data_IF_557969188107
#
_entry.id   IF_557969188107
#
_cell.length_a   1.000
_cell.length_b   1.000
_cell.length_c   1.000
_cell.angle_alpha   90.00
_cell.angle_beta   90.00
_cell.angle_gamma   90.00
#
_symmetry.space_group_name_H-M   'P 1'
#
loop_
_entity.id
_entity.type
_entity.pdbx_description
1 polymer ?
#
# COMPACT_ATOMS: atom_id res chain seq x y z
N UNK A 1 22.69 16.57 -6.52
CA UNK A 1 21.62 16.41 -6.24
C UNK A 1 21.36 15.63 -5.18
N UNK A 2 20.59 15.48 -4.09
CA UNK A 2 20.45 14.58 -3.05
C UNK A 2 18.96 13.76 -3.78
N UNK A 3 19.28 12.27 -3.79
CA UNK A 3 18.43 11.28 -4.57
C UNK A 3 17.61 10.77 -2.92
N UNK A 4 16.67 10.88 -2.58
CA UNK A 4 16.07 9.95 -1.35
C UNK A 4 15.64 8.41 -2.38
N UNK A 5 16.16 7.53 -1.15
CA UNK A 5 15.49 6.38 -1.55
C UNK A 5 14.38 6.00 -1.20
N UNK A 6 13.42 5.74 -2.19
CA UNK A 6 12.04 5.70 -1.82
C UNK A 6 11.67 4.31 -1.61
N UNK A 7 12.62 3.24 -1.73
CA UNK A 7 11.92 1.95 -2.13
C UNK A 7 11.19 1.17 -2.25
N UNK A 8 10.87 1.86 -3.67
CA UNK A 8 10.07 1.06 -4.42
C UNK A 8 10.27 0.33 -5.46
N UNK A 9 10.33 -1.01 -5.85
CA UNK A 9 11.54 -1.68 -6.46
C UNK A 9 10.35 -1.55 -7.63
N UNK A 10 11.09 -1.52 -9.33
CA UNK A 10 10.92 -1.43 -10.33
C UNK A 10 9.75 0.25 -10.56
N UNK A 11 10.44 1.09 -10.17
CA UNK A 11 9.76 2.82 -10.49
C UNK A 11 10.88 3.34 -10.91
N UNK A 12 10.60 4.41 -11.75
CA UNK A 12 11.54 5.56 -12.32
C UNK A 12 10.91 6.33 -11.83
N UNK A 13 11.27 7.70 -11.06
CA UNK A 13 10.97 8.81 -10.43
C UNK A 13 11.21 9.98 -11.89
N UNK A 14 9.82 10.54 -12.49
CA UNK A 14 9.91 11.55 -13.37
C UNK A 14 9.14 12.91 -13.11
N UNK A 15 8.91 13.12 -12.19
CA UNK A 15 8.77 14.28 -10.88
C UNK A 15 8.53 14.67 -9.69
N UNK A 16 9.20 15.87 -9.31
CA UNK A 16 8.91 15.54 -7.69
C UNK A 16 8.33 17.09 -7.45
N UNK A 17 7.63 17.55 -6.57
CA UNK A 17 6.66 18.53 -6.65
C UNK A 17 6.85 18.85 -4.87
N UNK A 18 7.63 19.95 -4.18
CA UNK A 18 7.59 20.89 -2.89
C UNK A 18 5.92 21.44 -3.09
N UNK A 19 5.01 20.89 -2.54
CA UNK A 19 4.07 22.17 -2.16
C UNK A 19 4.19 22.43 -0.14
N UNK A 20 3.60 23.34 0.30
CA UNK A 20 3.61 23.96 1.46
C UNK A 20 3.96 22.67 2.54
N UNK A 21 3.49 21.56 2.59
CA UNK A 21 3.18 20.73 3.58
C UNK A 21 3.23 19.28 3.18
N UNK A 22 3.71 19.33 1.71
CA UNK A 22 3.82 17.52 1.32
C UNK A 22 4.54 17.86 0.44
N UNK A 23 4.94 16.53 -0.31
CA UNK A 23 6.08 16.28 -1.41
C UNK A 23 5.11 15.74 -1.88
N UNK A 24 5.15 15.52 -4.07
CA UNK A 24 4.59 15.22 -4.51
C UNK A 24 5.49 14.37 -5.17
N UNK A 25 5.58 13.12 -5.41
CA UNK A 25 6.25 12.21 -6.53
C UNK A 25 5.95 11.42 -7.44
N UNK A 26 5.44 12.03 -8.56
CA UNK A 26 5.67 11.20 -9.59
C UNK A 26 6.10 9.94 -10.40
N UNK A 27 5.56 9.10 -10.57
CA UNK A 27 6.55 8.06 -10.63
C UNK A 27 6.29 7.16 -11.58
N UNK A 28 7.04 6.25 -12.50
CA UNK A 28 6.51 5.20 -13.48
C UNK A 28 6.97 4.26 -13.06
N UNK A 29 6.45 2.95 -13.66
CA UNK A 29 6.53 1.53 -13.78
C UNK A 29 8.24 1.67 -14.31
N UNK A 30 8.83 0.62 -14.43
CA UNK A 30 9.72 0.59 -15.13
C UNK A 30 9.78 -1.47 -16.10
N UNK A 31 8.83 -1.46 -14.94
CA UNK A 31 8.24 -3.20 -15.49
C UNK A 31 7.64 -3.39 -17.24
N UNK A 32 8.41 -3.85 -17.58
CA UNK A 32 7.34 -4.03 -19.08
C UNK A 32 6.58 -4.84 -19.41
N UNK A 33 5.62 -5.31 -18.42
CA UNK A 33 4.59 -6.41 -18.51
C UNK A 33 3.79 -6.30 -17.56
N UNK A 34 2.36 -6.99 -17.47
CA UNK A 34 1.38 -7.34 -16.72
C UNK A 34 1.13 -8.59 -16.73
N UNK A 35 0.92 -9.24 -15.45
CA UNK A 35 0.25 -10.68 -15.58
C UNK A 35 -1.16 -10.60 -15.67
N UNK A 36 -1.69 -11.64 -16.63
CA UNK A 36 -2.89 -11.80 -17.49
C UNK A 36 -4.08 -11.77 -16.47
N UNK A 37 -5.14 -11.48 -15.34
CA UNK A 37 -5.64 -11.78 -15.03
C UNK A 37 -6.77 -13.20 -15.47
N UNK A 38 -7.06 -13.21 -16.37
CA UNK A 38 -7.39 -14.81 -16.56
C UNK A 38 -6.74 -15.96 -16.85
N UNK A 39 -5.44 -15.72 -17.67
CA UNK A 39 -4.59 -17.30 -17.75
C UNK A 39 -3.35 -16.69 -17.13
N UNK A 40 -3.09 -15.88 -16.02
CA UNK A 40 -2.13 -15.93 -15.42
C UNK A 40 -0.51 -15.73 -16.20
N UNK A 41 -0.82 -15.75 -17.21
CA UNK A 41 0.29 -15.47 -18.51
C UNK A 41 0.98 -14.06 -18.28
N UNK A 42 2.27 -13.91 -18.38
CA UNK A 42 2.84 -12.45 -18.97
C UNK A 42 2.79 -11.91 -20.29
N UNK A 43 1.96 -10.91 -19.92
CA UNK A 43 1.57 -9.99 -21.03
C UNK A 43 2.55 -8.50 -21.35
N UNK A 44 2.74 -8.40 -22.85
CA UNK A 44 4.01 -6.88 -22.63
C UNK A 44 3.26 -6.61 -23.99
N UNK A 45 1.95 -6.54 -24.17
CA UNK A 45 1.56 -5.59 -25.40
C UNK A 45 0.63 -4.58 -24.59
N UNK A 46 1.82 -3.42 -24.64
CA UNK A 46 1.09 -2.30 -23.89
C UNK A 46 -0.50 -1.51 -24.60
N UNK A 47 -1.14 -1.31 -23.95
CA UNK A 47 -2.77 -1.02 -24.46
C UNK A 47 -2.70 0.37 -24.13
N UNK A 48 -3.04 0.94 -23.22
CA UNK A 48 -3.09 2.14 -22.12
C UNK A 48 -2.37 2.34 -21.10
N UNK A 49 -2.88 3.59 -20.70
CA UNK A 49 -2.67 3.79 -19.00
C UNK A 49 -4.22 3.80 -18.34
N UNK A 50 -4.13 3.44 -17.36
CA UNK A 50 -5.38 3.31 -16.36
C UNK A 50 -5.11 4.78 -15.78
N UNK A 51 -6.13 5.07 -14.81
CA UNK A 51 -6.29 6.21 -13.96
C UNK A 51 -5.58 6.17 -12.90
N UNK A 52 -4.44 7.79 -12.86
CA UNK A 52 -3.93 7.99 -12.01
C UNK A 52 -4.54 7.34 -10.28
N UNK A 53 -3.50 6.73 -9.95
CA UNK A 53 -3.43 6.90 -8.20
C UNK A 53 -2.46 7.72 -7.48
N UNK A 54 -3.01 7.91 -6.73
CA UNK A 54 -2.44 8.41 -5.46
C UNK A 54 -2.18 7.87 -4.13
N UNK A 55 -0.59 7.75 -3.78
CA UNK A 55 -0.62 6.88 -2.31
C UNK A 55 -0.15 7.57 -1.66
N UNK A 56 -0.41 7.34 0.06
CA UNK A 56 0.35 8.00 1.29
C UNK A 56 1.83 7.05 1.38
N UNK A 57 2.58 7.78 1.18
CA UNK A 57 4.22 6.85 1.82
C UNK A 57 4.64 7.64 3.08
N UNK A 58 5.74 7.22 3.14
CA UNK A 58 6.72 7.25 4.28
C UNK A 58 7.30 8.98 4.23
N UNK A 59 7.06 10.15 5.41
CA UNK A 59 7.07 10.93 5.61
C UNK A 59 8.69 10.90 5.35
N UNK A 60 9.00 12.15 4.53
CA UNK A 60 10.71 13.01 3.83
C UNK A 60 10.42 14.16 5.45
N UNK A 61 11.48 14.39 6.00
CA UNK A 61 11.48 15.49 7.08
C UNK A 61 10.64 15.74 7.77
N UNK A 62 9.36 15.28 7.91
CA UNK A 62 8.21 15.26 8.39
C UNK A 62 6.90 15.83 7.37
N UNK A 63 7.74 16.07 6.53
CA UNK A 63 6.51 16.39 5.02
C UNK A 63 6.18 14.93 4.78
N UNK A 64 4.60 15.53 4.62
CA UNK A 64 3.99 14.20 4.07
C UNK A 64 4.15 13.70 2.54
N UNK A 65 4.42 12.49 2.39
CA UNK A 65 4.51 12.76 0.98
C UNK A 65 3.93 11.49 0.23
N UNK A 66 3.28 11.97 -1.07
CA UNK A 66 2.36 11.08 -1.84
C UNK A 66 2.85 10.27 -3.17
N UNK A 67 2.94 9.31 -3.29
CA UNK A 67 3.57 8.20 -4.39
C UNK A 67 2.19 9.07 -5.87
N UNK A 68 2.51 9.54 -6.85
CA UNK A 68 1.57 9.38 -8.00
C UNK A 68 1.90 8.55 -8.84
N UNK A 69 1.12 7.78 -9.35
CA UNK A 69 1.50 6.35 -10.37
C UNK A 69 0.60 6.73 -10.92
N UNK A 70 0.39 6.52 -12.58
CA UNK A 70 -0.23 6.32 -13.46
C UNK A 70 0.17 4.59 -14.51
N UNK A 71 -0.85 3.56 -13.58
CA UNK A 71 -0.67 2.04 -14.01
C UNK A 71 -1.00 1.98 -15.42
N UNK A 72 0.41 1.20 -16.15
CA UNK A 72 -0.05 0.93 -17.41
C UNK A 72 -0.72 -0.76 -17.75
N UNK A 73 -2.14 -0.78 -18.77
CA UNK A 73 -2.84 -1.40 -19.15
C UNK A 73 -1.95 -2.45 -19.90
N UNK A 74 -2.11 -3.57 -20.03
CA UNK A 74 -1.43 -4.40 -21.19
C UNK A 74 -2.62 -5.49 -21.48
N UNK A 75 -2.45 -5.91 -22.89
CA UNK A 75 -3.29 -6.50 -23.60
C UNK A 75 -2.83 -8.33 -23.57
N UNK A 76 -4.11 -9.35 -23.32
CA UNK A 76 -3.63 -10.40 -23.30
C UNK A 76 -3.38 -10.72 -25.14
N UNK A 77 -2.37 -11.61 -25.78
CA UNK A 77 -3.08 -12.35 -26.88
C UNK A 77 -3.19 -13.50 -26.82
N UNK A 78 -3.28 -14.16 -25.77
CA UNK A 78 -3.96 -15.75 -25.54
C UNK A 78 -4.80 -16.02 -25.34
N UNK A 79 -5.24 -15.26 -24.46
CA UNK A 79 -6.73 -15.27 -24.52
C UNK A 79 -7.73 -15.08 -24.95
N UNK A 80 -8.91 -15.79 -25.64
CA UNK A 80 -9.87 -15.29 -26.24
C UNK A 80 -10.42 -14.04 -26.04
N UNK A 81 -10.93 -13.11 -27.13
CA UNK A 81 -10.89 -11.82 -26.93
C UNK A 81 -10.28 -10.57 -26.61
N UNK A 82 -8.67 -10.94 -26.37
CA UNK A 82 -7.94 -10.13 -25.73
C UNK A 82 -8.07 -8.96 -24.76
N UNK A 83 -8.68 -9.76 -23.38
CA UNK A 83 -8.49 -9.22 -22.21
C UNK A 83 -7.63 -8.12 -21.92
N UNK A 84 -7.54 -7.07 -21.54
CA UNK A 84 -6.67 -5.99 -20.84
C UNK A 84 -6.62 -6.25 -19.46
N UNK A 85 -5.11 -6.02 -18.84
CA UNK A 85 -4.99 -5.95 -17.38
C UNK A 85 -4.18 -5.19 -16.71
N UNK A 86 -4.57 -4.12 -16.01
CA UNK A 86 -3.65 -3.05 -15.53
C UNK A 86 -2.56 -3.56 -14.90
N UNK A 87 -1.35 -3.26 -14.58
CA UNK A 87 -0.47 -3.55 -14.00
C UNK A 87 -0.40 -3.18 -12.28
N UNK A 88 0.21 -4.44 -11.83
CA UNK A 88 0.54 -4.36 -10.23
C UNK A 88 1.39 -3.98 -9.81
N UNK A 89 1.90 -3.57 -9.11
CA UNK A 89 3.11 -2.92 -8.35
C UNK A 89 3.16 -3.80 -7.14
N UNK A 90 4.46 -4.26 -6.41
CA UNK A 90 4.17 -5.05 -5.51
C UNK A 90 4.57 -4.25 -4.27
N UNK A 91 4.44 -2.91 -4.29
CA UNK A 91 4.62 -1.97 -3.26
C UNK A 91 3.76 -1.12 -2.88
N UNK A 92 2.22 -1.41 -2.66
CA UNK A 92 0.89 -1.15 -2.81
C UNK A 92 -0.06 -2.31 -3.11
N UNK A 93 -1.21 -2.26 -2.10
CA UNK A 93 -2.41 -3.29 -2.19
C UNK A 93 -3.34 -2.51 -3.49
N UNK A 94 -4.16 -3.59 -4.38
CA UNK A 94 -5.51 -2.83 -4.83
C UNK A 94 -6.07 -2.04 -4.33
N UNK A 95 -6.61 -0.81 -4.51
CA UNK A 95 -7.52 0.14 -3.50
C UNK A 95 -7.20 0.28 -2.21
N UNK A 96 -5.90 0.30 -1.54
CA UNK A 96 -5.24 0.58 -0.80
C UNK A 96 -4.58 2.38 -1.07
N UNK A 97 -5.26 3.21 0.12
CA UNK A 97 -4.79 4.72 -0.19
C UNK A 97 -3.55 4.52 -0.04
N UNK A 98 -2.68 3.64 0.71
CA UNK A 98 -1.18 3.80 0.84
C UNK A 98 -0.54 2.66 0.38
N UNK A 99 0.75 3.13 0.23
CA UNK A 99 1.89 2.42 0.02
C UNK A 99 2.16 1.24 1.82
N UNK A 100 2.57 -0.38 0.77
CA UNK A 100 2.65 -1.43 2.12
C UNK A 100 3.77 -0.34 3.27
N UNK A 101 4.60 0.36 3.20
CA UNK A 101 5.50 0.44 3.75
C UNK A 101 5.19 1.69 4.71
N UNK A 102 3.72 2.66 4.00
CA UNK A 102 3.31 3.36 5.13
C UNK A 102 2.22 2.78 6.32
N UNK A 103 1.52 1.64 5.63
CA UNK A 103 0.71 0.74 6.20
C UNK A 103 1.24 -0.04 7.19
N UNK A 104 2.65 -0.67 7.08
CA UNK A 104 3.74 -0.85 7.96
C UNK A 104 3.83 0.11 8.99
N UNK A 105 4.05 1.46 8.74
CA UNK A 105 4.08 2.28 9.80
C UNK A 105 3.32 2.62 10.75
N UNK A 106 2.41 2.76 10.15
CA UNK A 106 0.75 2.88 11.35
C UNK A 106 0.77 2.01 12.14
N UNK A 107 0.84 0.22 11.44
CA UNK A 107 1.00 -0.53 12.25
C UNK A 107 2.24 -0.63 13.69
N UNK A 108 3.23 -0.28 13.14
CA UNK A 108 3.96 0.19 14.66
C UNK A 108 3.49 1.05 15.41
N UNK A 109 2.86 2.11 14.94
CA UNK A 109 2.66 3.33 15.76
C UNK A 109 1.76 2.53 16.64
N UNK A 110 0.09 1.93 16.06
CA UNK A 110 -0.45 1.03 16.63
C UNK A 110 -0.13 0.67 18.25
N UNK A 111 1.23 0.13 18.45
CA UNK A 111 1.46 -0.63 19.61
C UNK A 111 1.74 1.11 20.66
N UNK A 112 0.67 0.14 21.60
CA UNK A 112 0.72 1.45 22.87
C UNK A 112 0.25 2.53 22.81
N UNK A 113 -0.44 2.19 21.29
CA UNK A 113 -1.58 3.48 20.99
C UNK A 113 -2.72 3.32 20.39
N UNK A 114 -3.91 3.94 20.76
CA UNK A 114 -5.16 3.68 19.76
C UNK A 114 -4.98 4.18 18.57
N UNK A 115 -6.35 3.43 17.37
CA UNK A 115 -6.61 3.66 16.48
C UNK A 115 -6.96 5.51 15.90
N UNK A 116 -7.43 6.08 16.99
CA UNK A 116 -7.87 7.13 16.72
C UNK A 116 -6.54 7.98 17.14
N UNK A 117 -5.90 7.60 17.99
CA UNK A 117 -4.49 8.72 18.13
C UNK A 117 -3.68 8.78 16.80
N UNK A 118 -3.11 7.38 16.60
CA UNK A 118 -2.44 7.40 14.97
C UNK A 118 -2.99 8.16 13.86
N UNK A 119 -4.46 8.32 13.74
CA UNK A 119 -5.10 8.46 12.73
C UNK A 119 -4.71 10.06 13.13
N UNK A 120 -5.12 10.80 13.93
CA UNK A 120 -4.71 12.31 14.69
C UNK A 120 -3.46 12.15 14.10
N UNK A 121 -2.49 11.71 14.72
CA UNK A 121 -0.60 11.45 14.95
C UNK A 121 -0.32 12.31 13.20
N UNK A 122 -0.79 10.72 12.62
CA UNK A 122 -0.49 10.70 10.54
C UNK A 122 -1.29 11.47 9.65
N UNK A 123 -2.63 12.48 10.42
CA UNK A 123 -3.27 12.57 9.68
C UNK A 123 -4.28 12.29 8.66
N UNK A 124 -4.11 11.12 8.62
CA UNK A 124 -5.01 9.77 8.03
C UNK A 124 -6.49 9.71 8.78
N UNK A 125 -7.65 9.05 8.06
CA UNK A 125 -9.13 8.93 8.64
C UNK A 125 -8.75 7.62 9.21
N UNK A 126 -9.55 7.24 10.36
CA UNK A 126 -9.91 6.18 11.49
C UNK A 126 -9.82 4.85 10.49
N UNK A 127 -10.93 4.94 9.22
CA UNK A 127 -10.96 3.79 8.42
C UNK A 127 -9.44 3.45 6.93
N UNK A 128 -9.11 4.20 7.26
CA UNK A 128 -7.58 4.01 6.57
C UNK A 128 -6.58 3.18 7.60
N UNK A 129 -6.24 3.85 9.08
CA UNK A 129 -5.85 2.78 9.93
C UNK A 129 -6.42 1.71 10.21
N UNK A 130 -7.66 1.40 9.93
CA UNK A 130 -8.26 -0.21 10.43
C UNK A 130 -7.89 -0.65 8.80
N UNK A 131 -8.19 -0.47 7.69
CA UNK A 131 -7.30 -0.67 6.65
C UNK A 131 -6.50 -1.23 6.77
N UNK A 132 -5.32 -0.55 7.40
CA UNK A 132 -3.84 -1.15 7.48
C UNK A 132 -3.41 -2.22 8.29
N UNK A 133 -4.44 -2.03 9.55
CA UNK A 133 -4.67 -3.58 10.17
C UNK A 133 -5.26 -4.19 9.15
N UNK A 134 -6.48 -4.56 8.59
CA UNK A 134 -7.21 -5.71 7.87
C UNK A 134 -6.31 -6.02 6.84
N UNK A 135 -5.49 -5.26 6.55
CA UNK A 135 -4.35 -5.70 5.26
C UNK A 135 -2.87 -6.51 6.15
N UNK A 136 -2.48 -5.87 6.96
CA UNK A 136 -1.19 -6.52 8.29
C UNK A 136 -1.47 -6.96 8.57
N UNK A 137 -2.44 -7.30 9.78
CA UNK A 137 -2.99 -8.38 10.49
C UNK A 137 -3.54 -9.78 9.91
N UNK A 138 -3.28 -10.75 10.51
CA UNK A 138 -3.45 -11.98 10.70
C UNK A 138 -4.86 -11.79 11.18
N UNK A 139 -6.00 -11.88 10.78
CA UNK A 139 -6.91 -12.79 11.18
C UNK A 139 -7.34 -13.88 12.23
N UNK A 140 -6.55 -14.49 12.15
CA UNK A 140 -6.55 -15.92 12.93
C UNK A 140 -5.25 -15.78 13.74
N UNK A 141 -4.96 -16.33 15.00
CA UNK A 141 -3.95 -16.83 15.65
C UNK A 141 -2.98 -17.81 15.54
N UNK A 142 -2.06 -18.15 14.70
CA UNK A 142 -1.55 -19.60 14.69
C UNK A 142 -0.81 -20.31 16.42
N UNK A 143 -1.28 -20.46 17.14
CA UNK A 143 -1.48 -21.09 18.57
C UNK A 143 -0.61 -21.88 18.19
N UNK A 144 0.65 -23.02 17.10
CA UNK A 144 1.20 -23.94 17.07
C UNK A 144 2.54 -23.04 17.47
N UNK A 145 3.24 -21.77 16.81
CA UNK A 145 3.87 -21.33 16.94
C UNK A 145 4.36 -20.57 18.36
N UNK A 146 3.38 -21.02 19.33
CA UNK A 146 3.84 -20.43 20.85
C UNK A 146 4.04 -21.83 21.53
N UNK A 147 5.08 -22.67 21.43
CA UNK A 147 5.33 -23.64 22.02
C UNK A 147 5.58 -23.33 23.54
N UNK A 148 6.13 -22.27 23.78
CA UNK A 148 6.21 -22.46 24.94
C UNK A 148 5.65 -21.44 26.36
N UNK A 149 4.14 -20.92 25.60
CA UNK A 149 3.39 -20.55 26.13
C UNK A 149 2.34 -21.22 27.52
N UNK A 150 2.75 -20.72 28.61
CA UNK A 150 2.17 -21.12 30.06
C UNK A 150 1.05 -20.91 30.39
N UNK A 151 0.33 -19.36 30.24
CA UNK A 151 -0.57 -18.17 30.89
C UNK A 151 -1.20 -17.76 29.38
N UNK A 152 -2.24 -17.73 29.31
CA UNK A 152 -3.25 -16.99 29.14
C UNK A 152 -3.72 -16.02 29.73
N UNK A 153 -3.58 -14.66 29.73
CA UNK A 153 -4.71 -13.96 30.37
C UNK A 153 -5.40 -13.18 29.27
N UNK A 154 -7.17 -13.29 29.61
CA UNK A 154 -8.21 -12.62 28.65
C UNK A 154 -8.65 -11.42 29.59
N UNK A 155 -9.19 -10.45 29.08
CA UNK A 155 -9.45 -9.31 29.42
C UNK A 155 -10.74 -8.98 28.33
N UNK A 156 -12.14 -8.81 29.07
CA UNK A 156 -13.22 -7.99 28.22
C UNK A 156 -12.73 -6.58 27.97
N UNK A 157 -13.05 -6.30 27.21
CA UNK A 157 -13.22 -5.19 26.71
C UNK A 157 -14.92 -4.65 26.28
N UNK A 158 -15.88 -3.72 27.37
CA UNK A 158 -17.05 -3.32 26.90
C UNK A 158 -16.71 -2.13 25.68
N UNK A 159 -17.36 -2.69 24.45
CA UNK A 159 -17.60 -2.68 23.93
C UNK A 159 -18.29 -0.72 23.27
N UNK A 160 -19.41 -1.08 23.92
CA UNK A 160 -20.45 -0.04 24.48
C UNK A 160 -20.48 -0.26 25.89
N UNK A 161 -20.99 0.86 26.45
CA UNK A 161 -21.36 1.65 27.50
C UNK A 161 -23.00 1.12 26.92
N UNK A 162 -24.22 0.26 27.38
CA UNK A 162 -25.27 0.30 27.23
C UNK A 162 -26.19 1.95 28.07
#
# INVERSE_FOLDING_TARGET
MIEFPLNLPEVRVLKTELKKREIVITVESTRPYAICSRCGEKTFEFHSYDDPIRLRHLPILEQRVFIELRPKRYRCRTCDNHPTTTQQCDWYEPRSPHTKAFDQSLLRQLINSTVSDVARKQEVSYDAVLGAINRGVARSVNWSAFTALKVIGMDEIALRKG
#
